data_IF_592402232816
#
_entry.id   IF_592402232816
#
_cell.length_a   1.000
_cell.length_b   1.000
_cell.length_c   1.000
_cell.angle_alpha   90.00
_cell.angle_beta   90.00
_cell.angle_gamma   90.00
#
_symmetry.space_group_name_H-M   'P 1'
#
loop_
_entity.id
_entity.type
_entity.pdbx_description
1 polymer ?
#
# COMPACT_ATOMS: atom_id res chain seq x y z
N UNK A 1 -0.63 5.02 4.26
CA UNK A 1 -0.49 4.44 2.50
C UNK A 1 -1.39 3.88 1.77
N UNK A 2 -1.52 2.85 1.81
CA UNK A 2 -2.88 1.65 1.81
C UNK A 2 -4.17 1.99 2.17
N UNK A 3 -4.54 2.37 2.90
CA UNK A 3 -5.72 2.95 3.14
C UNK A 3 -6.11 4.19 2.47
N UNK A 4 -5.10 5.55 1.53
CA UNK A 4 -5.26 6.94 1.52
C UNK A 4 -5.38 6.33 0.04
N UNK A 5 -4.56 5.65 -0.93
CA UNK A 5 -4.25 4.93 -2.27
C UNK A 5 -5.87 3.98 -2.48
N UNK A 6 -6.62 3.57 -1.67
CA UNK A 6 -7.89 2.95 -1.37
C UNK A 6 -8.99 3.84 -1.98
N UNK A 7 -9.19 4.53 -0.48
CA UNK A 7 -9.85 6.08 -0.69
C UNK A 7 -9.45 6.73 -1.70
N UNK A 8 -8.54 7.01 -2.56
CA UNK A 8 -8.55 8.32 -3.86
C UNK A 8 -9.43 7.26 -4.69
N UNK A 9 -8.97 5.95 -4.87
CA UNK A 9 -9.25 5.36 -6.02
C UNK A 9 -11.24 5.05 -5.57
N UNK A 10 -11.80 4.93 -4.62
CA UNK A 10 -12.86 4.68 -4.52
C UNK A 10 -13.66 6.26 -4.80
N UNK A 11 -13.36 7.14 -4.77
CA UNK A 11 -13.66 8.50 -4.80
C UNK A 11 -13.48 9.02 -6.10
N UNK A 12 -12.38 8.47 -7.01
CA UNK A 12 -12.16 8.57 -8.62
C UNK A 12 -13.64 7.73 -8.99
N UNK A 13 -13.56 6.47 -8.01
CA UNK A 13 -15.24 5.85 -8.87
C UNK A 13 -15.97 6.36 -8.23
N UNK A 14 -16.47 7.17 -7.22
CA UNK A 14 -17.56 8.00 -7.55
C UNK A 14 -18.15 9.13 -8.34
N UNK A 15 -16.80 9.73 -8.67
CA UNK A 15 -16.78 11.02 -9.93
C UNK A 15 -16.79 10.65 -11.45
N UNK A 16 -16.55 8.95 -11.97
CA UNK A 16 -16.76 8.48 -12.67
C UNK A 16 -18.24 8.40 -12.93
N UNK A 17 -18.86 7.99 -11.97
CA UNK A 17 -20.21 7.82 -11.93
C UNK A 17 -21.05 8.88 -11.68
N UNK A 18 -20.33 10.26 -11.77
CA UNK A 18 -21.16 11.81 -11.32
C UNK A 18 -21.89 11.30 -10.08
N UNK A 19 -21.37 10.65 -8.89
CA UNK A 19 -21.93 10.79 -7.85
C UNK A 19 -21.49 12.24 -6.84
N UNK A 20 -22.51 12.65 -5.97
CA UNK A 20 -21.85 13.47 -5.03
C UNK A 20 -21.58 12.96 -3.97
N UNK A 21 -22.08 12.06 -3.26
CA UNK A 21 -22.50 11.57 -2.13
C UNK A 21 -20.57 10.67 -1.87
N UNK A 22 -20.31 10.72 -0.45
CA UNK A 22 -19.29 9.81 -0.09
C UNK A 22 -19.30 8.45 -0.08
N UNK A 23 -18.26 7.96 -0.65
CA UNK A 23 -18.58 6.21 -0.99
C UNK A 23 -18.74 5.70 0.15
N UNK A 24 -18.53 5.85 1.19
CA UNK A 24 -18.72 5.04 2.17
C UNK A 24 -20.47 5.45 2.71
N UNK A 25 -20.92 6.26 2.59
CA UNK A 25 -22.48 6.52 2.45
C UNK A 25 -23.51 6.52 1.67
N UNK A 26 -22.83 6.17 0.15
CA UNK A 26 -23.61 5.71 -0.78
C UNK A 26 -24.17 4.08 -1.04
N UNK A 27 -25.23 3.70 -0.81
CA UNK A 27 -25.58 2.68 -0.76
C UNK A 27 -25.29 1.64 -2.19
N UNK A 28 -25.16 2.30 -3.38
CA UNK A 28 -24.60 2.17 -4.36
C UNK A 28 -23.75 1.74 -4.25
N UNK A 29 -22.86 1.95 -3.60
CA UNK A 29 -21.39 1.14 -3.58
C UNK A 29 -21.42 -0.43 -3.08
N UNK A 30 -20.72 -1.34 -3.69
CA UNK A 30 -21.05 -2.77 -3.55
C UNK A 30 -20.14 -3.24 -2.48
N UNK A 31 -20.46 -2.90 -0.91
CA UNK A 31 -20.46 -3.35 0.01
C UNK A 31 -20.70 -3.81 0.57
N UNK A 32 -20.55 -5.02 1.71
CA UNK A 32 -21.08 -6.08 2.16
C UNK A 32 -21.65 -5.42 3.65
N UNK A 33 -22.77 -6.44 4.26
CA UNK A 33 -22.74 -5.80 5.63
C UNK A 33 -21.95 -5.77 6.51
N UNK A 34 -20.89 -6.64 6.74
CA UNK A 34 -19.72 -6.57 7.44
C UNK A 34 -18.98 -5.11 7.30
N UNK A 35 -18.91 -4.68 5.99
CA UNK A 35 -18.03 -3.70 5.70
C UNK A 35 -19.32 -2.63 5.90
N UNK A 36 -20.56 -2.30 5.44
CA UNK A 36 -21.12 -1.31 6.36
C UNK A 36 -21.37 -0.75 7.74
N UNK A 37 -21.46 -2.07 8.20
CA UNK A 37 -20.95 -2.46 10.15
C UNK A 37 -20.09 -1.47 10.46
N UNK A 38 -18.88 -2.22 9.62
CA UNK A 38 -17.30 -1.40 10.06
C UNK A 38 -17.83 0.03 10.35
N UNK A 39 -18.44 0.54 9.06
CA UNK A 39 -18.36 2.37 8.50
C UNK A 39 -19.19 3.05 9.10
N UNK A 40 -20.44 2.30 10.07
CA UNK A 40 -20.97 3.02 11.19
C UNK A 40 -20.75 3.33 12.36
N UNK A 41 -20.00 2.13 12.64
CA UNK A 41 -18.92 2.06 14.25
C UNK A 41 -17.71 3.13 13.56
N UNK A 42 -17.34 3.32 12.71
CA UNK A 42 -16.25 4.67 12.55
C UNK A 42 -17.01 5.85 12.90
N UNK A 43 -18.04 6.01 11.87
CA UNK A 43 -18.65 7.35 11.97
C UNK A 43 -19.12 7.32 13.29
N UNK A 44 -19.43 6.33 14.35
CA UNK A 44 -19.85 6.84 15.95
C UNK A 44 -18.80 7.50 16.35
N UNK A 45 -17.74 6.31 16.13
CA UNK A 45 -16.33 6.67 16.91
C UNK A 45 -15.54 8.32 16.63
N UNK A 46 -15.93 8.66 15.24
CA UNK A 46 -15.19 9.50 14.53
C UNK A 46 -16.37 11.19 15.23
N UNK A 47 -17.87 10.70 15.51
CA UNK A 47 -18.61 11.96 16.39
C UNK A 47 -18.41 12.05 17.63
N UNK A 48 -18.03 10.81 18.20
CA UNK A 48 -17.57 11.18 19.76
C UNK A 48 -17.20 12.27 20.53
N UNK A 49 -16.37 13.12 19.71
CA UNK A 49 -15.54 14.09 20.07
C UNK A 49 -16.42 15.49 19.73
N UNK A 50 -17.60 15.42 19.77
CA UNK A 50 -18.27 16.89 19.39
C UNK A 50 -17.75 17.89 18.33
N UNK A 51 -17.31 17.54 17.13
CA UNK A 51 -17.04 18.11 16.38
C UNK A 51 -17.83 17.83 15.32
N UNK A 52 -17.91 18.38 13.58
CA UNK A 52 -18.22 17.69 13.06
C UNK A 52 -17.95 16.72 12.13
N UNK A 53 -18.19 15.60 11.61
CA UNK A 53 -18.39 14.81 10.93
C UNK A 53 -16.75 14.41 9.59
N UNK A 54 -15.78 15.31 10.26
CA UNK A 54 -14.93 15.32 9.06
C UNK A 54 -14.34 14.42 8.29
N UNK A 55 -14.50 13.99 6.90
CA UNK A 55 -14.58 12.57 6.46
C UNK A 55 -13.06 11.93 6.73
N UNK A 56 -12.10 13.01 6.52
CA UNK A 56 -10.54 12.31 7.41
C UNK A 56 -10.68 11.30 8.41
N UNK A 57 -11.53 12.12 9.49
CA UNK A 57 -11.64 11.08 10.94
C UNK A 57 -12.68 9.83 10.62
N UNK A 58 -13.51 9.87 9.66
CA UNK A 58 -14.21 8.78 9.69
C UNK A 58 -13.27 7.51 8.58
N UNK A 59 -12.23 7.99 7.69
CA UNK A 59 -11.03 7.26 7.27
C UNK A 59 -10.33 6.85 7.89
N UNK A 60 -9.93 7.56 9.09
CA UNK A 60 -8.65 7.80 9.54
C UNK A 60 -9.74 6.48 11.18
N UNK A 61 -10.28 5.99 11.07
CA UNK A 61 -10.82 4.83 12.42
C UNK A 61 -11.18 3.70 11.88
N UNK A 62 -11.41 3.81 10.44
CA UNK A 62 -11.12 2.72 9.78
C UNK A 62 -9.89 1.65 9.74
N UNK A 63 -10.24 0.25 10.34
CA UNK A 63 -8.84 -0.40 10.87
C UNK A 63 -8.53 -1.18 9.02
N UNK A 64 -6.96 -1.19 9.52
CA UNK A 64 -6.29 -2.13 8.55
C UNK A 64 -6.98 -3.28 7.90
N UNK A 65 -7.54 -4.28 8.79
CA UNK A 65 -8.27 -5.26 8.24
C UNK A 65 -9.65 -4.69 7.40
N UNK A 66 -10.18 -3.79 7.98
CA UNK A 66 -11.44 -3.05 6.41
C UNK A 66 -11.15 -2.86 5.36
N UNK A 67 -9.22 -2.13 5.05
CA UNK A 67 -8.89 -1.97 4.44
C UNK A 67 -8.26 -3.43 3.27
N UNK A 68 -7.95 -3.79 3.90
CA UNK A 68 -7.71 -5.65 3.47
C UNK A 68 -9.25 -6.54 3.08
N UNK A 69 -10.22 -6.11 3.48
CA UNK A 69 -11.69 -6.81 3.10
C UNK A 69 -11.77 -6.03 2.17
N UNK A 70 -11.79 -5.18 1.59
CA UNK A 70 -12.25 -4.53 0.29
C UNK A 70 -11.27 -5.42 -0.85
N UNK A 71 -9.84 -5.77 -0.23
CA UNK A 71 -9.32 -6.55 -1.91
C UNK A 71 -9.40 -7.86 -1.63
N UNK A 72 -10.70 -8.49 -0.82
CA UNK A 72 -10.94 -10.07 -0.91
C UNK A 72 -11.49 -10.75 -2.23
N UNK A 73 -11.56 -11.90 -2.10
CA UNK A 73 -11.85 -12.18 -3.73
C UNK A 73 -13.68 -11.59 -3.80
N UNK A 74 -14.40 -11.91 -2.72
CA UNK A 74 -15.53 -11.42 -2.75
C UNK A 74 -16.19 -10.36 -3.65
N UNK A 75 -14.88 -9.29 -3.27
CA UNK A 75 -15.17 -7.78 -4.04
C UNK A 75 -14.37 -8.08 -5.99
N UNK A 76 -13.76 -9.11 -5.98
CA UNK A 76 -13.04 -8.99 -7.35
C UNK A 76 -13.68 -8.65 -8.61
N UNK A 77 -15.01 -8.94 -8.79
CA UNK A 77 -15.88 -8.50 -9.72
C UNK A 77 -16.74 -7.14 -9.84
N UNK A 78 -17.03 -7.03 -8.04
CA UNK A 78 -17.52 -5.48 -8.23
C UNK A 78 -16.84 -4.15 -7.73
N UNK A 79 -15.73 -4.68 -6.70
CA UNK A 79 -14.61 -3.36 -6.40
C UNK A 79 -13.83 -3.30 -7.25
N UNK A 80 -12.96 -4.27 -7.48
CA UNK A 80 -11.20 -4.98 -7.66
C UNK A 80 -10.94 -3.81 -9.13
N UNK A 81 -12.16 -3.69 -10.26
CA UNK A 81 -11.88 -2.81 -11.40
C UNK A 81 -11.78 -1.27 -11.04
N UNK A 82 -12.39 -0.99 -10.43
CA UNK A 82 -12.13 0.72 -9.74
C UNK A 82 -10.49 0.32 -8.31
N UNK A 83 -10.47 -0.19 -7.97
CA UNK A 83 -9.57 -0.33 -6.91
C UNK A 83 -8.04 -0.37 -7.61
N UNK A 84 -8.04 -1.80 -8.34
CA UNK A 84 -6.43 -1.70 -9.04
C UNK A 84 -5.56 -0.69 -9.78
N UNK A 85 -6.39 0.30 -10.14
CA UNK A 85 -5.51 1.92 -10.39
C UNK A 85 -4.63 2.08 -8.97
N UNK A 86 -5.03 1.51 -7.79
CA UNK A 86 -4.42 2.10 -6.63
C UNK A 86 -2.85 1.33 -6.68
N UNK A 87 -2.70 0.35 -7.65
CA UNK A 87 -1.57 -0.06 -7.98
C UNK A 87 -0.64 -0.51 -9.18
N UNK A 88 -0.76 0.93 -9.43
CA UNK A 88 -0.21 1.05 -11.14
C UNK A 88 1.33 0.29 -11.04
N UNK A 89 1.78 0.04 -10.03
CA UNK A 89 3.56 -1.04 -10.19
C UNK A 89 3.39 -2.29 -9.50
N UNK A 90 2.25 -2.76 -9.23
CA UNK A 90 2.05 -4.08 -9.72
C UNK A 90 2.71 -4.47 -11.14
N UNK A 91 3.26 -5.95 -11.35
CA UNK A 91 3.83 -6.42 -12.12
C UNK A 91 2.10 -7.03 -13.03
N UNK A 92 1.17 -7.19 -12.40
CA UNK A 92 -0.26 -7.51 -12.97
C UNK A 92 -1.42 -7.02 -11.83
N UNK A 93 -2.39 -6.87 -13.06
CA UNK A 93 -3.21 -6.36 -12.26
C UNK A 93 -4.67 -7.46 -11.95
N UNK A 94 -4.11 -8.68 -11.82
CA UNK A 94 -4.81 -9.62 -10.73
C UNK A 94 -4.72 -9.49 -9.53
N UNK A 95 -6.15 -9.55 -9.09
CA UNK A 95 -6.71 -9.27 -7.53
C UNK A 95 -5.66 -10.20 -6.81
N UNK A 96 -4.87 -11.33 -6.99
CA UNK A 96 -4.18 -12.25 -6.26
C UNK A 96 -3.10 -11.73 -5.82
N UNK A 97 -2.40 -10.88 -6.62
CA UNK A 97 -1.23 -10.35 -7.05
C UNK A 97 -1.24 -9.35 -5.72
N UNK A 98 -2.04 -8.65 -5.46
CA UNK A 98 -1.67 -7.47 -4.41
C UNK A 98 -2.68 -8.70 -3.27
N UNK A 99 -3.55 -9.40 -3.14
CA UNK A 99 -4.77 -9.32 -2.07
C UNK A 99 -3.28 -10.63 -1.21
N UNK A 100 -2.84 -11.58 -1.49
CA UNK A 100 -1.79 -12.15 -0.83
C UNK A 100 -0.57 -11.55 -0.35
N UNK A 101 -0.09 -10.59 -0.49
CA UNK A 101 0.93 -9.71 -0.29
C UNK A 101 0.45 -9.30 1.06
N UNK A 102 -0.78 -8.64 0.74
CA UNK A 102 -1.03 -7.76 1.98
C UNK A 102 -2.23 -8.27 2.94
N UNK A 103 -2.61 -9.52 2.65
CA UNK A 103 -3.38 -10.60 3.48
C UNK A 103 -2.23 -11.20 4.55
N UNK A 104 -0.93 -11.61 4.26
CA UNK A 104 0.34 -12.01 4.53
C UNK A 104 0.52 -10.86 5.80
N UNK A 105 0.67 -9.51 5.40
CA UNK A 105 1.01 -8.28 6.07
C UNK A 105 0.04 -8.42 7.42
N UNK A 106 -1.04 -8.44 7.06
CA UNK A 106 -2.60 -8.54 7.82
C UNK A 106 -2.54 -9.79 9.15
N UNK A 107 -1.90 -10.80 8.48
CA UNK A 107 -2.19 -11.89 9.69
C UNK A 107 -0.63 -11.54 10.59
N UNK A 108 0.71 -11.09 9.78
CA UNK A 108 1.56 -10.73 10.79
C UNK A 108 1.37 -9.94 11.77
N UNK A 109 0.92 -8.62 11.34
CA UNK A 109 0.58 -7.19 12.08
C UNK A 109 -0.34 -8.02 13.38
N UNK A 110 -1.33 -8.84 12.78
CA UNK A 110 -2.42 -9.16 14.37
C UNK A 110 -1.63 -10.12 15.10
N UNK A 111 -0.72 -11.09 14.67
CA UNK A 111 0.03 -11.73 15.64
C UNK A 111 1.01 -10.84 16.19
N UNK A 112 1.10 -10.10 16.34
CA UNK A 112 2.24 -8.63 16.99
C UNK A 112 1.47 -8.58 17.83
N UNK A 113 0.19 -7.69 17.58
CA UNK A 113 -0.96 -6.99 18.43
C UNK A 113 -1.52 -8.18 19.28
N UNK A 114 -1.30 -9.46 19.19
CA UNK A 114 -1.99 -10.41 19.87
C UNK A 114 -0.59 -10.71 21.10
N UNK A 115 0.67 -10.50 20.71
CA UNK A 115 1.79 -10.94 21.56
C UNK A 115 1.81 -12.26 21.32
N UNK A 116 1.32 -12.72 19.97
CA UNK A 116 2.10 -14.19 19.58
C UNK A 116 3.22 -14.22 19.24
N UNK A 117 3.85 -15.36 19.33
CA UNK A 117 5.42 -15.70 18.82
C UNK A 117 5.45 -15.47 17.62
N UNK A 118 6.47 -14.71 17.38
CA UNK A 118 6.92 -14.19 15.68
C UNK A 118 8.00 -15.11 15.31
N UNK A 119 9.46 -15.21 16.28
CA UNK A 119 10.30 -15.49 16.37
C UNK A 119 10.44 -17.37 15.00
N UNK A 120 9.37 -17.61 14.83
CA UNK A 120 9.23 -19.38 13.70
C UNK A 120 8.97 -18.58 12.62
N UNK A 121 8.75 -17.56 12.34
CA UNK A 121 8.18 -16.84 11.08
C UNK A 121 9.49 -16.92 10.32
N UNK A 122 9.62 -16.99 9.08
CA UNK A 122 10.42 -16.37 7.69
C UNK A 122 10.40 -14.57 8.39
N UNK A 123 11.48 -13.91 8.91
CA UNK A 123 11.16 -13.00 8.55
C UNK A 123 11.41 -11.83 7.61
N UNK A 124 12.59 -12.85 6.92
CA UNK A 124 13.11 -11.86 5.47
C UNK A 124 11.92 -12.08 4.59
N UNK A 125 11.23 -13.20 4.60
CA UNK A 125 9.90 -13.54 3.47
C UNK A 125 8.42 -12.47 4.19
N UNK A 126 8.48 -12.16 5.12
CA UNK A 126 7.80 -10.45 6.07
C UNK A 126 8.27 -9.47 5.84
N UNK A 127 9.70 -9.33 5.51
CA UNK A 127 10.37 -7.71 4.71
C UNK A 127 10.14 -7.92 3.56
N UNK A 128 10.15 -8.87 2.77
CA UNK A 128 9.65 -8.82 1.19
C UNK A 128 8.36 -8.59 0.77
N UNK A 129 7.28 -9.00 1.97
CA UNK A 129 6.06 -8.68 1.47
C UNK A 129 5.93 -7.11 1.62
N UNK A 130 6.86 -6.54 3.02
CA UNK A 130 6.28 -4.59 2.91
C UNK A 130 6.71 -4.43 1.91
N UNK A 131 7.97 -4.70 1.43
CA UNK A 131 8.78 -4.17 0.33
C UNK A 131 8.06 -4.11 -0.99
N UNK A 132 7.13 -5.40 -1.29
CA UNK A 132 6.38 -5.38 -2.49
C UNK A 132 5.10 -4.47 -2.54
N UNK A 133 4.28 -4.71 -1.06
CA UNK A 133 2.92 -3.91 -1.24
C UNK A 133 3.56 -2.39 -1.43
N UNK A 134 4.34 -2.05 -0.79
CA UNK A 134 5.24 -0.45 -1.10
C UNK A 134 5.41 -0.61 -2.29
N UNK A 135 6.43 -1.50 -3.27
CA UNK A 135 6.84 -1.27 -4.34
C UNK A 135 5.70 -1.08 -5.61
N UNK A 136 4.03 -1.96 -4.93
CA UNK A 136 2.99 -1.32 -6.19
C UNK A 136 2.57 -0.37 -6.19
N UNK A 137 2.92 0.70 -5.29
CA UNK A 137 2.50 2.05 -5.11
C UNK A 137 3.78 3.18 -5.72
N UNK A 138 4.70 2.96 -5.99
CA UNK A 138 5.86 3.52 -6.19
C UNK A 138 7.22 2.90 -6.01
N UNK A 139 8.22 3.88 -7.08
CA UNK A 139 9.52 3.23 -7.25
C UNK A 139 10.69 3.22 -6.21
N UNK A 140 10.15 2.72 -4.94
CA UNK A 140 10.74 3.32 -3.82
C UNK A 140 11.89 2.15 -3.74
N UNK A 141 11.56 0.82 -3.49
CA UNK A 141 12.14 -0.28 -3.22
C UNK A 141 13.02 -1.13 -4.27
N UNK A 142 12.91 -1.07 -5.38
CA UNK A 142 13.86 -1.44 -6.29
C UNK A 142 15.55 -0.87 -5.96
N UNK A 143 15.31 0.34 -5.65
CA UNK A 143 16.96 1.17 -5.45
C UNK A 143 17.95 0.82 -4.04
N UNK A 144 17.42 -0.06 -3.49
CA UNK A 144 17.66 -0.26 -1.54
C UNK A 144 17.51 -2.30 -2.05
N UNK A 145 17.01 -2.86 -2.51
CA UNK A 145 17.23 -3.99 -2.92
C UNK A 145 18.32 -4.40 -3.87
N UNK A 146 18.52 -3.61 -4.68
CA UNK A 146 19.67 -3.79 -5.64
C UNK A 146 21.30 -3.64 -4.62
N UNK A 147 21.11 -2.19 -3.78
CA UNK A 147 22.21 -2.10 -2.91
C UNK A 147 22.15 -2.55 -1.75
N UNK A 148 21.42 -3.79 -1.69
CA UNK A 148 21.33 -5.02 -0.37
C UNK A 148 21.77 -6.18 -0.67
N UNK A 149 21.75 -6.65 -2.28
CA UNK A 149 22.56 -7.64 -2.11
C UNK A 149 23.86 -7.74 -1.58
N UNK A 150 24.24 -9.15 -1.08
CA UNK A 150 25.54 -9.34 -0.78
C UNK A 150 26.48 -9.72 -1.96
N UNK A 151 26.29 -9.70 -3.09
CA UNK A 151 26.63 -10.22 -4.42
C UNK A 151 27.41 -8.99 -4.77
N UNK A 152 27.58 -7.98 -4.55
CA UNK A 152 28.53 -6.56 -4.72
C UNK A 152 29.53 -6.34 -5.13
N UNK A 153 30.56 -7.26 -4.52
CA UNK A 153 32.24 -7.43 -3.88
C UNK A 153 32.76 -7.81 -5.06
N UNK A 154 33.27 -6.64 -5.98
CA UNK A 154 34.49 -6.70 -6.38
C UNK A 154 34.91 -7.38 -7.76
N UNK A 155 34.95 -7.14 -8.62
CA UNK A 155 36.06 -6.94 -9.53
C UNK A 155 36.12 -5.50 -10.55
N UNK A 156 37.44 -5.29 -10.09
CA UNK A 156 38.03 -4.00 -10.34
C UNK A 156 38.53 -3.82 -11.81
N UNK A 157 37.36 -2.89 -12.68
CA UNK A 157 38.14 -2.09 -13.78
C UNK A 157 38.19 -1.38 -13.33
N UNK A 158 39.42 -0.73 -13.25
CA UNK A 158 40.27 0.17 -13.23
C UNK A 158 40.33 1.37 -14.30
N UNK A 159 39.49 2.97 -13.59
CA UNK A 159 39.51 3.71 -15.34
C UNK A 159 40.92 4.24 -15.50
N UNK A 160 41.07 4.63 -17.41
CA UNK A 160 42.00 4.97 -17.52
C UNK A 160 42.67 6.19 -17.00
N UNK A 161 43.60 6.22 -16.31
CA UNK A 161 44.29 7.32 -15.68
C UNK A 161 44.51 8.19 -17.11
N UNK A 162 43.67 9.33 -17.11
CA UNK A 162 44.09 10.82 -18.16
C UNK A 162 44.96 11.46 -17.49
N UNK A 163 45.88 11.61 -17.94
CA UNK A 163 47.46 11.76 -17.81
C UNK A 163 46.69 13.38 -18.14
N UNK A 164 46.71 14.45 -17.05
CA UNK A 164 46.56 15.76 -17.34
C UNK A 164 48.46 16.23 -16.97
N UNK A 165 49.20 16.86 -18.65
CA UNK A 165 50.43 17.09 -18.46
C UNK A 165 50.30 18.83 -18.03
N UNK A 166 50.31 19.03 -16.63
CA UNK A 166 50.95 20.31 -16.67
C UNK A 166 52.15 20.65 -16.96
N UNK A 167 52.66 21.66 -17.67
CA UNK A 167 53.73 22.48 -17.82
C UNK A 167 53.36 23.48 -19.03
N UNK A 168 53.35 24.64 -18.97
CA UNK A 168 53.51 25.65 -17.80
C UNK A 168 53.87 27.27 -18.34
N UNK A 169 53.52 27.56 -16.98
CA UNK A 169 53.57 29.54 -17.63
C UNK A 169 54.79 29.52 -17.39
N UNK A 170 55.35 30.62 -18.41
CA UNK A 170 55.95 31.68 -18.12
C UNK A 170 56.53 32.54 -19.07
N UNK A 171 56.16 34.10 -19.82
CA UNK A 171 57.11 34.71 -20.44
C UNK A 171 56.61 34.60 -22.15
#
# INVERSE_FOLDING_TARGET
MLRNALDAQLIAGQQRRDRTTDWYTDRKVPLGDKARADIAQAQQRAGRRGAAILRGKVIAELSFGFWRFLLARQYKTKLWPDLAGAFRHAPDRALPMVEDPVARLHKFRNRIAHHEGIWHLPTEARRDDIQTVLGFRGRFVTLWQALSSPDGVGEGRNPPVRSRSCAGVMM
#
